data_IF_706293280459
#
_entry.id   IF_706293280459
#
_cell.length_a   1.000
_cell.length_b   1.000
_cell.length_c   1.000
_cell.angle_alpha   90.00
_cell.angle_beta   90.00
_cell.angle_gamma   90.00
#
_symmetry.space_group_name_H-M   'P 1'
#
loop_
_entity.id
_entity.type
_entity.pdbx_description
1 polymer ?
#
# COMPACT_ATOMS: atom_id res chain seq x y z
N UNK A 1 -41.33 -0.86 -19.29
CA UNK A 1 -41.16 -0.05 -20.90
C UNK A 1 -39.82 -0.73 -21.26
N UNK A 2 -39.11 -1.21 -20.73
CA UNK A 2 -37.94 -1.63 -21.44
C UNK A 2 -37.89 -2.81 -22.55
N UNK A 3 -38.38 -3.77 -22.17
CA UNK A 3 -38.60 -4.73 -22.87
C UNK A 3 -39.61 -4.79 -24.22
N UNK A 4 -40.31 -3.48 -23.52
CA UNK A 4 -40.96 -3.49 -25.15
C UNK A 4 -40.31 -2.59 -26.07
N UNK A 5 -39.07 -1.86 -25.71
CA UNK A 5 -38.15 -1.04 -26.30
C UNK A 5 -37.41 -2.27 -27.45
N UNK A 6 -36.98 -3.46 -26.20
CA UNK A 6 -35.77 -4.18 -27.04
C UNK A 6 -36.65 -5.42 -27.49
N UNK A 7 -37.57 -5.85 -27.84
CA UNK A 7 -38.55 -6.78 -28.41
C UNK A 7 -38.61 -7.85 -27.67
N UNK A 8 -38.38 -8.02 -26.21
CA UNK A 8 -38.59 -8.91 -25.22
C UNK A 8 -39.42 -8.70 -24.54
N UNK A 9 -39.68 -10.30 -24.00
CA UNK A 9 -41.02 -10.46 -23.42
C UNK A 9 -40.97 -9.72 -22.20
N UNK A 10 -42.14 -8.67 -21.64
CA UNK A 10 -41.32 -8.18 -20.35
C UNK A 10 -41.35 -8.81 -19.07
N UNK A 11 -42.37 -9.75 -18.90
CA UNK A 11 -42.40 -10.80 -17.96
C UNK A 11 -40.70 -11.64 -17.88
N UNK A 12 -40.03 -12.00 -18.77
CA UNK A 12 -38.53 -12.51 -18.72
C UNK A 12 -37.62 -11.48 -17.92
N UNK A 13 -37.80 -9.85 -18.15
CA UNK A 13 -37.01 -9.21 -17.86
C UNK A 13 -37.19 -8.56 -16.33
N UNK A 14 -39.03 -8.87 -16.16
CA UNK A 14 -39.01 -8.73 -14.27
C UNK A 14 -37.85 -9.86 -13.60
N UNK A 15 -38.35 -10.91 -14.50
CA UNK A 15 -37.81 -12.39 -13.70
C UNK A 15 -36.18 -12.41 -13.62
N UNK A 16 -35.75 -11.90 -14.45
CA UNK A 16 -34.09 -11.86 -14.45
C UNK A 16 -33.97 -10.30 -13.59
N UNK A 17 -34.27 -9.79 -13.38
CA UNK A 17 -34.07 -8.52 -12.36
C UNK A 17 -34.32 -8.90 -11.23
N UNK A 18 -35.21 -9.64 -10.99
CA UNK A 18 -35.65 -10.42 -9.26
C UNK A 18 -34.46 -11.40 -8.70
N UNK A 19 -33.85 -11.78 -9.92
CA UNK A 19 -32.49 -13.16 -9.57
C UNK A 19 -31.58 -11.81 -9.42
N UNK A 20 -31.21 -11.47 -10.17
CA UNK A 20 -30.13 -10.11 -10.11
C UNK A 20 -29.89 -9.43 -9.04
N UNK A 21 -31.31 -9.07 -8.07
CA UNK A 21 -31.59 -8.42 -7.24
C UNK A 21 -31.07 -9.43 -5.92
N UNK A 22 -31.61 -10.63 -5.88
CA UNK A 22 -31.50 -11.40 -4.81
C UNK A 22 -29.52 -12.09 -4.62
N UNK A 23 -28.97 -11.98 -5.46
CA UNK A 23 -28.00 -12.54 -5.85
C UNK A 23 -26.76 -11.27 -5.38
N UNK A 24 -27.05 -10.08 -6.09
CA UNK A 24 -25.99 -9.12 -5.78
C UNK A 24 -26.31 -7.46 -5.40
N UNK A 25 -27.82 -7.44 -5.49
CA UNK A 25 -28.12 -6.19 -4.58
C UNK A 25 -28.40 -4.93 -5.35
N UNK A 26 -27.35 -5.01 -6.34
CA UNK A 26 -27.00 -3.62 -7.47
C UNK A 26 -28.15 -3.39 -8.56
N UNK A 27 -28.94 -4.34 -8.62
CA UNK A 27 -30.10 -4.06 -9.36
C UNK A 27 -31.18 -3.06 -9.30
N UNK A 28 -31.25 -2.52 -7.89
CA UNK A 28 -32.18 -1.71 -7.33
C UNK A 28 -31.36 -0.20 -8.32
N UNK A 29 -30.37 0.01 -7.96
CA UNK A 29 -29.88 0.83 -8.52
C UNK A 29 -29.52 1.32 -9.92
N UNK A 30 -29.40 0.29 -10.35
CA UNK A 30 -29.53 0.46 -12.17
C UNK A 30 -31.32 0.59 -12.45
N UNK A 31 -32.23 -0.08 -11.67
CA UNK A 31 -33.79 0.45 -11.80
C UNK A 31 -33.88 1.77 -11.70
N UNK A 32 -33.25 2.53 -10.80
CA UNK A 32 -33.49 3.70 -10.47
C UNK A 32 -32.34 4.46 -12.00
N UNK A 33 -31.62 4.47 -12.56
CA UNK A 33 -31.22 5.22 -13.19
C UNK A 33 -31.64 4.80 -14.48
N UNK A 34 -32.21 3.81 -14.84
CA UNK A 34 -32.78 3.55 -16.47
C UNK A 34 -34.28 4.38 -16.24
N UNK A 35 -35.17 4.66 -14.94
CA UNK A 35 -35.83 5.02 -14.74
C UNK A 35 -35.49 6.49 -14.74
N UNK A 36 -34.67 7.39 -14.39
CA UNK A 36 -33.92 8.46 -14.74
C UNK A 36 -33.93 8.38 -16.07
N UNK A 37 -33.22 7.67 -17.11
CA UNK A 37 -33.08 8.13 -18.56
C UNK A 37 -33.94 8.48 -19.63
N UNK A 38 -34.97 7.89 -19.00
CA UNK A 38 -36.17 7.25 -20.22
C UNK A 38 -36.87 8.44 -19.69
N UNK A 39 -37.41 9.10 -21.33
CA UNK A 39 -37.83 10.36 -20.44
C UNK A 39 -39.83 10.57 -20.96
N UNK A 40 -40.77 10.36 -19.91
CA UNK A 40 -41.67 10.71 -20.13
C UNK A 40 -42.50 11.87 -21.41
N UNK A 41 -43.51 11.26 -22.25
CA UNK A 41 -44.19 11.56 -23.20
C UNK A 41 -44.75 12.98 -22.67
N UNK A 42 -44.49 13.86 -23.85
CA UNK A 42 -45.36 15.53 -23.69
C UNK A 42 -45.47 16.26 -24.91
N UNK A 43 -46.25 16.58 -24.78
CA UNK A 43 -47.47 17.17 -24.12
C UNK A 43 -49.35 17.30 -24.48
N UNK A 44 -50.39 18.03 -24.03
CA UNK A 44 -51.17 17.90 -23.94
C UNK A 44 -51.66 19.33 -25.67
N UNK A 45 -51.04 19.43 -26.04
CA UNK A 45 -50.95 20.70 -26.84
C UNK A 45 -51.54 20.60 -28.28
N UNK A 46 -51.41 19.21 -29.09
CA UNK A 46 -52.19 18.93 -30.08
C UNK A 46 -53.64 18.63 -29.97
N UNK A 47 -54.19 18.64 -28.80
CA UNK A 47 -55.22 18.09 -28.66
C UNK A 47 -56.50 19.60 -28.63
N UNK A 48 -55.77 20.72 -28.62
CA UNK A 48 -56.73 22.40 -28.59
C UNK A 48 -56.46 22.96 -29.93
N UNK A 49 -55.75 22.47 -31.04
CA UNK A 49 -55.92 23.11 -32.41
C UNK A 49 -56.80 22.47 -33.21
N UNK A 50 -57.29 21.24 -32.74
CA UNK A 50 -58.45 20.60 -33.57
C UNK A 50 -60.09 21.01 -33.36
N UNK A 51 -60.21 22.62 -32.86
CA UNK A 51 -61.32 23.49 -32.03
C UNK A 51 -61.53 24.39 -32.73
N UNK A 52 -60.56 25.35 -33.78
CA UNK A 52 -61.19 25.99 -34.88
C UNK A 52 -62.20 26.86 -34.69
N UNK A 53 -61.56 27.78 -33.37
CA UNK A 53 -62.78 28.95 -33.10
C UNK A 53 -61.53 30.46 -33.28
N UNK A 54 -61.95 31.25 -34.28
CA UNK A 54 -61.38 32.04 -34.27
C UNK A 54 -61.26 33.29 -33.37
N UNK A 55 -60.13 34.24 -33.15
CA UNK A 55 -60.11 34.84 -31.80
C UNK A 55 -60.83 36.35 -31.98
N UNK A 56 -61.79 36.78 -30.43
CA UNK A 56 -62.06 37.75 -30.61
C UNK A 56 -62.17 38.37 -29.18
N UNK A 57 -61.38 39.08 -28.10
CA UNK A 57 -60.88 39.17 -27.40
C UNK A 57 -62.00 39.08 -26.40
N UNK A 58 -63.02 39.99 -26.82
CA UNK A 58 -63.76 40.85 -25.46
C UNK A 58 -65.13 40.08 -25.19
N UNK A 59 -65.00 38.86 -25.92
CA UNK A 59 -66.50 37.93 -25.29
C UNK A 59 -66.06 36.66 -24.44
N UNK A 60 -64.32 36.48 -24.44
CA UNK A 60 -63.33 35.62 -23.77
C UNK A 60 -63.84 35.81 -22.37
N UNK A 61 -63.44 37.48 -21.44
CA UNK A 61 -63.25 37.74 -20.28
C UNK A 61 -64.58 37.77 -19.76
N UNK A 62 -65.75 37.82 -20.56
CA UNK A 62 -66.70 38.03 -19.27
C UNK A 62 -67.60 36.36 -19.56
N UNK A 63 -67.21 35.40 -20.03
CA UNK A 63 -67.61 33.93 -20.03
C UNK A 63 -66.39 33.20 -19.40
N UNK A 64 -65.22 33.57 -19.39
CA UNK A 64 -64.17 33.07 -18.51
C UNK A 64 -64.59 33.35 -16.90
N UNK A 65 -64.95 34.89 -16.94
CA UNK A 65 -65.66 35.23 -15.31
C UNK A 65 -66.74 34.44 -15.07
N UNK A 66 -67.63 34.22 -15.64
CA UNK A 66 -68.82 33.54 -15.42
C UNK A 66 -68.89 31.87 -15.20
N UNK A 67 -67.53 31.29 -16.03
CA UNK A 67 -67.66 30.13 -15.45
C UNK A 67 -66.78 29.69 -14.19
N UNK A 68 -65.77 30.44 -14.39
CA UNK A 68 -64.53 30.75 -13.28
C UNK A 68 -65.90 30.52 -11.66
N UNK A 69 -67.00 31.22 -11.69
CA UNK A 69 -67.39 31.56 -10.62
C UNK A 69 -68.20 30.44 -10.60
N UNK A 70 -69.35 29.89 -11.63
CA UNK A 70 -69.92 28.56 -11.87
C UNK A 70 -69.18 27.36 -10.95
N UNK A 71 -67.66 27.13 -11.71
CA UNK A 71 -66.91 25.98 -11.33
C UNK A 71 -66.43 26.51 -9.60
N UNK A 72 -66.11 27.82 -9.37
CA UNK A 72 -66.16 27.57 -8.00
C UNK A 72 -67.40 27.33 -6.99
N UNK A 73 -68.79 27.61 -7.32
CA UNK A 73 -69.87 27.32 -6.63
C UNK A 73 -69.99 26.02 -6.68
N UNK A 74 -69.66 25.47 -7.67
CA UNK A 74 -69.64 23.76 -8.39
C UNK A 74 -68.46 22.90 -7.12
N UNK A 75 -67.50 23.60 -6.83
CA UNK A 75 -66.32 22.94 -6.25
C UNK A 75 -66.76 23.51 -4.81
N UNK A 76 -67.26 24.89 -4.26
CA UNK A 76 -68.04 24.33 -2.68
C UNK A 76 -68.71 23.45 -2.13
N UNK A 77 -69.89 23.24 -3.21
CA UNK A 77 -70.78 22.48 -2.96
C UNK A 77 -70.41 20.93 -3.13
N UNK A 78 -69.49 20.88 -3.72
CA UNK A 78 -69.00 19.06 -3.79
C UNK A 78 -68.03 18.81 -2.68
N UNK A 79 -67.02 19.66 -2.10
CA UNK A 79 -66.61 19.95 -1.49
C UNK A 79 -67.85 19.77 0.33
N UNK A 80 -68.72 20.26 0.55
CA UNK A 80 -69.69 20.11 1.61
C UNK A 80 -70.73 19.12 1.27
N UNK A 81 -70.44 18.10 -0.04
CA UNK A 81 -71.57 16.80 -0.03
C UNK A 81 -71.14 15.84 0.38
N UNK A 82 -72.61 15.02 1.30
CA UNK A 82 -71.95 13.97 1.77
C UNK A 82 -71.26 12.53 1.26
N UNK A 83 -71.29 12.92 -0.69
CA UNK A 83 -70.14 11.97 -0.79
C UNK A 83 -68.97 12.23 -1.08
N UNK A 84 -68.44 13.58 -0.86
CA UNK A 84 -66.69 14.00 -0.52
C UNK A 84 -66.42 13.50 0.71
N UNK A 85 -67.54 13.48 1.96
CA UNK A 85 -66.53 12.85 3.19
C UNK A 85 -66.67 10.91 2.99
N UNK A 86 -67.64 10.53 2.13
CA UNK A 86 -67.44 9.34 1.86
C UNK A 86 -66.02 8.78 1.14
N UNK A 87 -65.67 9.89 -0.06
CA UNK A 87 -64.25 9.74 -0.56
C UNK A 87 -62.89 9.98 0.36
N UNK A 88 -63.06 10.77 1.05
CA UNK A 88 -61.92 11.26 1.98
C UNK A 88 -62.34 9.98 2.90
N UNK A 89 -63.32 9.36 3.70
CA UNK A 89 -62.94 7.74 4.22
C UNK A 89 -62.13 6.91 3.11
N UNK A 90 -62.69 6.74 2.59
CA UNK A 90 -62.59 5.65 1.62
C UNK A 90 -60.77 5.37 0.63
N UNK A 91 -60.49 7.21 0.45
CA UNK A 91 -59.00 7.11 -0.10
C UNK A 91 -58.34 6.79 1.49
N UNK A 92 -58.59 7.23 3.00
CA UNK A 92 -57.93 7.13 4.06
C UNK A 92 -58.42 5.31 4.30
N UNK A 93 -58.61 4.81 3.75
CA UNK A 93 -58.66 3.25 3.91
C UNK A 93 -58.14 2.79 2.83
N UNK A 94 -57.98 3.29 1.62
CA UNK A 94 -56.88 2.98 0.84
C UNK A 94 -55.29 2.96 1.34
N UNK A 95 -55.18 4.27 1.84
CA UNK A 95 -53.61 5.00 2.33
C UNK A 95 -53.54 3.67 3.78
N UNK A 96 -53.92 3.40 4.20
CA UNK A 96 -54.11 2.53 5.76
C UNK A 96 -54.36 1.14 5.06
N UNK A 97 -54.93 0.88 4.38
CA UNK A 97 -54.49 -1.00 3.40
C UNK A 97 -52.79 -0.47 2.55
N UNK A 98 -52.51 0.51 1.92
CA UNK A 98 -51.22 0.08 1.62
C UNK A 98 -50.18 0.50 2.56
N UNK A 99 -50.43 1.01 3.58
CA UNK A 99 -49.64 1.35 5.11
C UNK A 99 -49.26 -0.15 5.58
N UNK A 100 -50.81 -0.99 5.93
CA UNK A 100 -50.51 -2.18 6.55
C UNK A 100 -49.64 -3.19 5.09
N UNK A 101 -49.77 -3.10 3.74
CA UNK A 101 -48.94 -3.86 3.10
C UNK A 101 -47.62 -3.28 3.12
N UNK A 102 -47.40 -2.11 3.21
CA UNK A 102 -45.88 -1.52 3.13
C UNK A 102 -45.27 -2.06 5.05
N UNK A 103 -46.06 -1.72 6.00
CA UNK A 103 -45.53 -2.66 7.22
C UNK A 103 -45.49 -4.43 7.00
N UNK A 104 -46.08 -5.18 6.13
CA UNK A 104 -45.84 -6.28 6.20
C UNK A 104 -44.59 -6.77 5.34
N UNK A 105 -44.30 -5.49 4.23
CA UNK A 105 -43.24 -5.83 3.01
C UNK A 105 -41.99 -5.34 4.01
N UNK A 106 -41.99 -4.21 4.81
CA UNK A 106 -41.26 -4.27 5.47
C UNK A 106 -40.66 -5.01 6.23
N UNK A 107 -41.28 -5.96 7.09
CA UNK A 107 -41.51 -6.95 8.32
C UNK A 107 -40.44 -8.28 7.20
N UNK A 108 -41.11 -8.31 6.58
CA UNK A 108 -40.28 -9.45 5.50
C UNK A 108 -39.09 -9.16 5.10
N UNK A 109 -38.46 -7.63 4.27
CA UNK A 109 -37.35 -7.66 4.42
C UNK A 109 -36.40 -7.82 5.51
N UNK A 110 -37.47 -6.99 6.94
CA UNK A 110 -36.37 -7.52 7.95
C UNK A 110 -35.95 -8.56 8.16
N UNK A 111 -36.96 -9.49 8.54
CA UNK A 111 -36.65 -11.19 8.43
C UNK A 111 -35.51 -11.97 7.63
N UNK A 112 -35.44 -10.99 6.03
CA UNK A 112 -34.13 -12.00 4.97
C UNK A 112 -32.94 -11.81 5.52
N UNK A 113 -33.20 -10.13 5.96
CA UNK A 113 -31.89 -9.33 6.21
C UNK A 113 -31.62 -9.95 7.26
N UNK A 114 -32.30 -10.35 8.49
CA UNK A 114 -31.88 -11.01 9.57
C UNK A 114 -31.27 -12.43 9.29
N UNK A 115 -32.12 -12.95 8.53
CA UNK A 115 -31.87 -14.57 7.92
C UNK A 115 -30.18 -14.26 7.51
N UNK A 116 -29.78 -13.56 6.56
CA UNK A 116 -28.61 -12.87 5.85
C UNK A 116 -27.42 -13.16 6.91
N UNK A 117 -27.70 -12.18 7.52
CA UNK A 117 -27.06 -11.90 8.71
C UNK A 117 -26.48 -12.72 10.05
N UNK A 118 -27.92 -13.68 9.68
CA UNK A 118 -27.69 -15.31 10.75
C UNK A 118 -26.29 -15.98 9.85
N UNK A 119 -26.36 -16.32 8.66
CA UNK A 119 -26.10 -17.15 8.17
C UNK A 119 -24.26 -16.82 8.15
N UNK A 120 -24.30 -15.03 7.54
CA UNK A 120 -23.06 -14.82 7.43
C UNK A 120 -22.37 -14.85 8.74
N UNK A 121 -23.26 -13.98 10.07
CA UNK A 121 -22.79 -14.60 11.61
C UNK A 121 -22.15 -16.08 11.53
N UNK A 122 -22.62 -17.02 11.14
CA UNK A 122 -22.47 -18.46 11.33
C UNK A 122 -21.23 -18.91 10.28
N UNK A 123 -21.30 -18.44 8.98
CA UNK A 123 -20.28 -18.65 8.38
C UNK A 123 -18.78 -17.90 8.91
N UNK A 124 -18.69 -16.52 9.40
CA UNK A 124 -17.74 -16.07 10.14
C UNK A 124 -17.41 -16.94 11.10
N UNK A 125 -17.98 -17.38 11.85
CA UNK A 125 -17.85 -18.23 13.22
C UNK A 125 -17.28 -19.85 12.78
N UNK A 126 -17.65 -20.49 11.73
CA UNK A 126 -17.04 -21.18 11.03
C UNK A 126 -15.87 -21.32 10.87
N UNK A 127 -15.53 -20.02 9.70
CA UNK A 127 -14.30 -19.99 9.22
C UNK A 127 -12.89 -19.26 10.28
N UNK A 128 -13.66 -18.27 11.38
CA UNK A 128 -12.68 -18.13 12.50
C UNK A 128 -12.70 -19.11 13.35
N UNK A 129 -13.24 -20.03 13.75
CA UNK A 129 -12.69 -20.74 14.05
C UNK A 129 -11.70 -22.01 13.39
N UNK A 130 -12.06 -22.30 12.09
CA UNK A 130 -11.19 -23.48 11.66
C UNK A 130 -9.64 -22.88 11.37
N UNK A 131 -9.35 -21.59 10.90
CA UNK A 131 -8.42 -20.48 11.23
C UNK A 131 -7.55 -20.63 12.73
N UNK A 132 -8.34 -20.67 13.57
CA UNK A 132 -8.34 -20.70 15.13
C UNK A 132 -7.31 -22.22 15.50
N UNK A 133 -8.01 -23.31 15.43
CA UNK A 133 -7.98 -24.59 15.56
C UNK A 133 -7.38 -25.15 14.75
N UNK A 134 -7.41 -25.31 13.26
CA UNK A 134 -6.68 -26.19 12.63
C UNK A 134 -5.19 -25.70 11.78
N UNK A 135 -4.82 -24.23 12.37
CA UNK A 135 -4.09 -23.23 11.47
C UNK A 135 -4.01 -23.27 10.30
N UNK A 136 -5.08 -23.07 9.24
CA UNK A 136 -5.45 -23.07 7.99
C UNK A 136 -4.97 -21.54 7.82
N UNK A 137 -4.62 -20.77 6.42
CA UNK A 137 -5.01 -20.09 5.91
C UNK A 137 -6.75 -19.53 6.87
N UNK A 138 -5.96 -17.86 7.03
CA UNK A 138 -7.85 -17.08 6.98
C UNK A 138 -8.69 -17.01 6.47
N UNK A 139 -8.31 -17.31 4.62
CA UNK A 139 -8.84 -17.24 3.81
C UNK A 139 -8.47 -18.44 2.90
N UNK A 140 -8.35 -19.71 3.43
CA UNK A 140 -8.05 -21.13 2.77
C UNK A 140 -9.10 -21.66 2.47
N UNK A 141 -9.96 -21.88 3.47
CA UNK A 141 -11.45 -22.48 2.91
C UNK A 141 -12.44 -21.78 2.01
N UNK A 142 -11.90 -20.60 1.44
CA UNK A 142 -12.41 -20.19 0.57
C UNK A 142 -11.46 -19.58 -0.65
N UNK A 143 -10.09 -19.33 -0.61
CA UNK A 143 -9.17 -19.28 -1.41
C UNK A 143 -8.35 -20.37 -2.15
N UNK A 144 -8.63 -20.65 -3.38
CA UNK A 144 -7.82 -21.51 -3.84
C UNK A 144 -6.11 -21.64 -4.06
N UNK A 145 -5.69 -21.04 -2.89
CA UNK A 145 -4.32 -20.85 -2.81
C UNK A 145 -3.48 -22.03 -1.84
N UNK A 146 -2.52 -22.70 -2.15
CA UNK A 146 -1.43 -23.68 -1.76
C UNK A 146 -0.69 -22.94 -0.65
N UNK A 147 -0.60 -21.70 -0.44
CA UNK A 147 0.07 -20.44 0.68
C UNK A 147 -0.67 -20.71 2.13
N UNK A 148 0.13 -22.25 2.83
CA UNK A 148 0.06 -22.28 3.92
C UNK A 148 0.60 -20.57 4.87
N UNK A 149 -0.29 -20.00 5.52
CA UNK A 149 0.16 -18.93 6.07
C UNK A 149 -1.15 -18.54 6.78
N UNK A 150 -0.65 -18.91 8.60
CA UNK A 150 -1.50 -18.87 9.40
C UNK A 150 -1.94 -17.80 10.07
N UNK A 151 -3.13 -17.40 10.98
CA UNK A 151 -2.86 -15.94 11.90
C UNK A 151 -2.08 -16.12 13.05
N UNK A 152 -1.81 -17.27 12.69
CA UNK A 152 -0.65 -17.36 14.10
C UNK A 152 0.63 -17.18 13.64
N UNK A 153 1.22 -17.52 12.24
CA UNK A 153 1.87 -17.05 11.51
C UNK A 153 2.52 -15.65 11.17
N UNK A 154 1.24 -15.07 11.34
CA UNK A 154 1.19 -13.66 10.83
C UNK A 154 1.87 -12.66 12.08
N UNK A 155 0.70 -13.15 13.52
CA UNK A 155 1.10 -12.94 14.68
C UNK A 155 2.53 -13.01 15.25
N UNK A 156 3.03 -14.35 14.98
CA UNK A 156 4.81 -14.40 15.43
C UNK A 156 5.33 -13.63 14.81
N UNK A 157 5.04 -13.02 13.53
CA UNK A 157 5.78 -12.14 12.52
C UNK A 157 5.95 -10.69 13.85
N UNK A 158 4.94 -10.70 14.87
CA UNK A 158 4.91 -9.04 15.60
C UNK A 158 5.63 -9.74 16.76
N UNK A 159 5.44 -10.73 17.36
CA UNK A 159 5.36 -11.03 18.99
C UNK A 159 5.89 -12.56 19.13
N UNK A 160 6.34 -12.79 20.20
CA UNK A 160 6.66 -14.18 20.55
C UNK A 160 5.14 -15.33 20.35
N UNK A 161 5.65 -16.35 20.09
CA UNK A 161 4.41 -17.18 20.27
C UNK A 161 3.50 -17.57 21.40
N UNK A 162 3.58 -17.03 22.71
CA UNK A 162 2.83 -17.11 23.80
C UNK A 162 2.04 -15.87 23.46
N UNK A 163 2.72 -14.69 23.39
CA UNK A 163 1.75 -13.24 22.91
C UNK A 163 1.02 -13.55 21.81
N UNK A 164 1.52 -13.93 20.81
CA UNK A 164 0.88 -14.09 19.60
C UNK A 164 -0.42 -15.29 19.71
N UNK A 165 -0.40 -16.31 20.84
CA UNK A 165 -1.36 -16.92 20.38
C UNK A 165 -2.63 -15.98 21.83
N UNK A 166 -1.94 -15.72 22.49
CA UNK A 166 -2.99 -14.95 23.48
C UNK A 166 -3.60 -13.73 22.23
N UNK A 167 -2.99 -12.92 22.04
CA UNK A 167 -3.23 -12.04 21.16
C UNK A 167 -4.32 -12.34 19.91
N UNK A 168 -4.32 -13.81 19.48
CA UNK A 168 -5.32 -14.19 18.43
C UNK A 168 -6.35 -14.62 19.35
N UNK A 169 -6.52 -15.30 20.27
CA UNK A 169 -6.94 -15.62 21.46
C UNK A 169 -7.89 -14.48 21.57
N UNK A 170 -7.74 -13.71 22.20
CA UNK A 170 -8.62 -12.09 22.28
C UNK A 170 -9.27 -11.87 21.30
N UNK A 171 -8.30 -11.58 20.23
CA UNK A 171 -9.05 -10.82 18.49
C UNK A 171 -10.30 -11.96 18.16
N UNK A 172 -10.13 -13.24 18.62
CA UNK A 172 -11.09 -14.29 18.15
C UNK A 172 -12.19 -14.06 19.39
N UNK A 173 -12.14 -14.32 20.44
CA UNK A 173 -13.39 -13.78 21.92
C UNK A 173 -14.02 -12.19 21.63
N UNK A 174 -13.16 -11.65 20.78
CA UNK A 174 -13.72 -9.98 20.83
C UNK A 174 -14.49 -10.15 19.85
N UNK A 175 -14.28 -10.89 18.65
CA UNK A 175 -15.41 -11.07 17.80
C UNK A 175 -16.94 -11.85 17.81
N UNK A 176 -16.31 -13.11 18.48
CA UNK A 176 -16.87 -14.41 18.68
C UNK A 176 -18.21 -14.16 19.38
N UNK A 177 -18.31 -13.48 20.76
CA UNK A 177 -18.76 -13.53 21.54
C UNK A 177 -20.28 -12.40 21.39
N UNK A 178 -19.93 -11.31 20.87
CA UNK A 178 -20.99 -10.57 19.82
C UNK A 178 -21.84 -11.27 18.84
N UNK A 179 -20.68 -11.86 18.24
CA UNK A 179 -21.63 -13.01 17.07
C UNK A 179 -22.80 -13.93 18.08
N UNK A 180 -22.05 -14.77 19.07
CA UNK A 180 -23.17 -15.68 19.49
C UNK A 180 -23.98 -15.60 20.56
N UNK A 181 -23.65 -14.04 21.23
CA UNK A 181 -24.61 -13.26 21.96
C UNK A 181 -25.91 -12.81 20.65
N UNK A 182 -25.26 -12.30 19.30
CA UNK A 182 -26.31 -11.57 18.62
C UNK A 182 -27.63 -13.22 18.40
N UNK A 183 -26.92 -14.30 18.03
CA UNK A 183 -26.99 -15.97 17.75
C UNK A 183 -28.56 -15.70 18.92
N UNK A 184 -27.66 -15.63 20.26
CA UNK A 184 -28.45 -15.83 21.24
C UNK A 184 -29.76 -15.30 21.47
N UNK A 185 -30.03 -13.95 20.86
CA UNK A 185 -31.16 -12.92 20.95
C UNK A 185 -31.90 -12.91 19.49
N UNK A 186 -31.35 -13.64 18.60
CA UNK A 186 -32.07 -14.51 17.56
C UNK A 186 -33.01 -15.52 17.92
N UNK A 187 -32.38 -16.13 18.17
CA UNK A 187 -32.91 -17.51 18.72
C UNK A 187 -34.43 -17.63 19.79
N UNK A 188 -33.78 -16.48 20.83
CA UNK A 188 -34.69 -15.55 22.21
C UNK A 188 -35.87 -15.53 21.51
N UNK A 189 -35.69 -14.45 20.27
CA UNK A 189 -36.94 -13.74 19.58
C UNK A 189 -37.78 -15.05 18.60
N UNK A 190 -37.20 -16.02 18.09
CA UNK A 190 -37.76 -16.72 17.26
C UNK A 190 -38.62 -18.14 18.27
N UNK A 191 -37.65 -18.49 19.03
CA UNK A 191 -38.67 -19.87 20.28
C UNK A 191 -38.99 -18.89 21.52
N UNK A 192 -39.00 -17.89 21.19
CA UNK A 192 -39.20 -17.20 22.66
C UNK A 192 -39.33 -17.88 24.15
N UNK A 193 -38.58 -17.83 24.45
CA UNK A 193 -37.78 -18.80 25.67
C UNK A 193 -37.67 -17.61 26.68
N UNK A 194 -38.79 -17.69 27.58
CA UNK A 194 -38.78 -16.91 28.97
C UNK A 194 -37.26 -17.15 29.65
N UNK A 195 -36.00 -17.58 28.76
CA UNK A 195 -34.82 -17.35 29.87
C UNK A 195 -34.67 -16.02 30.24
N UNK A 196 -34.50 -15.73 31.34
CA UNK A 196 -34.47 -14.42 32.21
C UNK A 196 -33.10 -14.47 33.19
N UNK A 197 -32.14 -14.94 32.64
CA UNK A 197 -30.88 -15.33 33.39
C UNK A 197 -29.90 -13.77 32.37
N UNK A 198 -30.17 -12.54 32.85
CA UNK A 198 -29.20 -11.49 33.06
C UNK A 198 -28.19 -11.69 33.02
N UNK A 199 -27.21 -12.73 33.64
CA UNK A 199 -26.25 -13.33 33.91
C UNK A 199 -25.31 -13.86 32.61
N UNK A 200 -26.56 -13.67 31.78
CA UNK A 200 -25.50 -14.77 30.67
C UNK A 200 -25.05 -13.58 29.62
N UNK A 201 -25.56 -12.34 29.65
CA UNK A 201 -25.09 -11.20 29.26
C UNK A 201 -24.82 -10.66 30.03
N UNK A 202 -23.87 -10.43 30.91
CA UNK A 202 -23.67 -9.69 32.03
C UNK A 202 -21.89 -10.60 32.20
N UNK A 203 -22.12 -12.19 31.57
CA UNK A 203 -20.68 -13.12 32.20
C UNK A 203 -20.07 -12.55 30.50
N UNK A 204 -21.03 -12.64 29.39
CA UNK A 204 -20.54 -12.35 27.75
C UNK A 204 -19.74 -10.81 28.16
N UNK A 205 -21.10 -9.81 28.48
CA UNK A 205 -19.65 -8.70 28.59
C UNK A 205 -18.79 -8.47 29.43
N UNK A 206 -18.58 -9.36 30.77
CA UNK A 206 -17.24 -9.31 31.25
C UNK A 206 -16.04 -10.10 30.20
N UNK A 207 -16.28 -11.28 29.99
CA UNK A 207 -15.07 -11.48 29.02
C UNK A 207 -14.71 -11.28 27.36
N UNK A 208 -15.82 -10.40 27.41
CA UNK A 208 -15.79 -9.52 26.15
C UNK A 208 -14.62 -8.49 26.51
N UNK A 209 -14.80 -7.61 27.59
CA UNK A 209 -14.46 -6.83 28.15
C UNK A 209 -12.67 -7.54 28.49
N UNK A 210 -12.64 -8.43 29.05
CA UNK A 210 -11.27 -8.89 29.26
C UNK A 210 -10.55 -9.45 28.11
N UNK A 211 -11.17 -9.14 27.06
CA UNK A 211 -10.68 -9.97 25.28
C UNK A 211 -9.99 -8.42 24.64
N UNK A 212 -10.94 -7.54 25.42
CA UNK A 212 -10.25 -6.19 24.75
C UNK A 212 -8.95 -5.74 25.75
N UNK A 213 -9.00 -5.75 26.67
CA UNK A 213 -8.06 -5.77 27.81
C UNK A 213 -7.10 -6.13 27.47
N UNK A 214 -7.06 -7.59 26.93
CA UNK A 214 -5.80 -8.39 26.83
C UNK A 214 -5.35 -7.98 25.59
N UNK A 215 -5.92 -7.99 24.46
CA UNK A 215 -5.55 -7.57 23.01
C UNK A 215 -5.05 -6.08 23.18
N UNK A 216 -5.33 -5.17 23.40
CA UNK A 216 -4.93 -3.83 23.61
C UNK A 216 -3.01 -4.01 24.49
N UNK A 217 -3.45 -4.66 25.55
CA UNK A 217 -2.25 -5.28 26.30
C UNK A 217 -1.21 -5.83 24.93
N UNK A 218 -1.65 -6.82 24.33
CA UNK A 218 -0.36 -6.92 23.11
C UNK A 218 -0.12 -6.58 22.59
N UNK A 219 -1.22 -5.35 21.85
CA UNK A 219 -0.98 -4.71 20.78
C UNK A 219 0.64 -3.54 21.51
N UNK A 220 0.20 -2.83 22.94
CA UNK A 220 0.91 -2.34 23.05
C UNK A 220 2.13 -2.73 23.33
N UNK A 221 2.45 -4.25 23.37
CA UNK A 221 3.76 -5.00 24.05
C UNK A 221 4.11 -4.50 22.32
N UNK A 222 3.67 -5.11 21.47
CA UNK A 222 4.11 -5.18 19.97
C UNK A 222 4.95 -3.71 19.85
N UNK A 223 3.97 -2.20 19.60
CA UNK A 223 4.52 -1.10 19.94
C UNK A 223 6.08 -1.12 20.80
N UNK A 224 5.83 -1.78 22.15
CA UNK A 224 7.13 -1.16 23.19
C UNK A 224 8.03 -2.44 22.19
N UNK A 225 8.20 -3.23 21.44
CA UNK A 225 8.94 -4.02 21.08
C UNK A 225 9.91 -3.50 19.60
N UNK A 226 9.36 -2.43 19.25
CA UNK A 226 10.05 -1.25 18.49
C UNK A 226 10.75 -0.15 18.73
N UNK A 227 11.01 -0.01 20.15
CA UNK A 227 11.67 1.36 20.54
C UNK A 227 12.86 1.49 20.91
N UNK A 228 13.53 0.21 20.96
CA UNK A 228 14.85 0.43 21.13
C UNK A 228 15.73 -0.02 19.95
N UNK A 229 16.26 0.53 18.76
CA UNK A 229 17.41 0.23 18.09
C UNK A 229 18.50 -0.07 18.36
N UNK A 230 18.96 -0.60 17.91
CA UNK A 230 21.14 -1.04 18.38
C UNK A 230 21.35 -1.83 17.30
N UNK A 231 22.79 -1.14 16.87
CA UNK A 231 23.23 -1.67 15.96
C UNK A 231 24.54 -2.51 15.87
N UNK A 232 24.95 -3.83 15.41
CA UNK A 232 26.30 -4.49 15.31
C UNK A 232 27.16 -3.96 14.49
N UNK A 233 27.90 -3.65 14.48
CA UNK A 233 29.37 -3.93 13.57
C UNK A 233 30.08 -5.29 13.66
N UNK A 234 30.54 -5.29 12.25
CA UNK A 234 31.44 -6.35 11.52
C UNK A 234 32.24 -5.91 10.69
N UNK A 235 33.94 -5.41 11.20
CA UNK A 235 34.77 -5.27 10.33
C UNK A 235 35.51 -6.74 9.60
N UNK A 236 36.18 -6.56 8.08
CA UNK A 236 36.97 -7.69 7.53
C UNK A 236 37.64 -6.95 6.54
N UNK A 237 39.18 -7.23 6.57
CA UNK A 237 40.17 -6.55 5.91
C UNK A 237 40.43 -7.70 4.70
N UNK A 238 40.04 -6.56 3.43
CA UNK A 238 40.01 -7.40 2.01
C UNK A 238 41.60 -7.13 1.54
N UNK A 239 42.35 -8.90 1.98
CA UNK A 239 43.64 -9.27 1.70
C UNK A 239 43.49 -9.36 -0.03
N UNK A 240 44.19 -8.11 -0.65
CA UNK A 240 44.61 -7.99 -1.77
C UNK A 240 45.68 -6.90 -2.17
N UNK A 241 46.27 -7.09 -3.38
CA UNK A 241 47.82 -5.90 -4.14
C UNK A 241 46.69 -4.51 -4.03
N UNK A 242 47.05 -3.51 -3.41
CA UNK A 242 46.52 -2.18 -3.72
C UNK A 242 46.81 -1.71 -5.32
N UNK A 243 47.50 -2.09 -6.29
CA UNK A 243 47.79 -1.96 -7.74
C UNK A 243 46.48 -2.26 -8.64
N UNK A 244 45.91 -3.75 -8.22
CA UNK A 244 44.86 -4.37 -9.06
C UNK A 244 43.60 -3.86 -8.85
N UNK A 245 42.82 -3.96 -9.89
CA UNK A 245 41.37 -3.91 -9.69
C UNK A 245 40.74 -4.18 -9.06
N UNK A 246 39.94 -3.42 -8.13
CA UNK A 246 38.74 -4.43 -7.27
C UNK A 246 37.43 -4.41 -7.96
N UNK A 247 36.84 -5.59 -8.62
CA UNK A 247 35.69 -5.75 -9.07
C UNK A 247 34.47 -6.02 -8.21
N UNK A 248 33.77 -5.55 -8.26
CA UNK A 248 32.89 -5.34 -7.07
C UNK A 248 31.17 -5.83 -7.74
N UNK A 249 30.92 -7.05 -7.70
CA UNK A 249 29.62 -7.11 -8.67
C UNK A 249 28.63 -8.50 -7.59
N UNK A 250 27.35 -8.45 -8.33
CA UNK A 250 26.14 -9.18 -8.14
C UNK A 250 26.70 -10.86 -8.55
N UNK A 251 26.57 -11.61 -7.00
CA UNK A 251 26.46 -12.95 -7.21
C UNK A 251 25.20 -13.76 -7.85
N UNK A 252 24.03 -12.99 -7.86
CA UNK A 252 23.09 -13.44 -7.85
C UNK A 252 22.05 -12.55 -8.78
N UNK A 253 22.56 -12.18 -10.32
CA UNK A 253 21.40 -11.15 -10.63
C UNK A 253 20.32 -11.47 -11.11
N UNK A 254 20.23 -13.25 -11.88
CA UNK A 254 19.19 -13.58 -12.00
C UNK A 254 18.08 -14.56 -10.99
N UNK A 255 18.59 -14.28 -9.63
CA UNK A 255 17.56 -14.96 -9.17
C UNK A 255 15.82 -15.19 -9.13
N UNK A 256 15.71 -15.91 -9.06
CA UNK A 256 14.40 -15.65 -9.74
C UNK A 256 13.16 -15.93 -8.10
N UNK A 257 13.44 -14.29 -8.14
CA UNK A 257 12.38 -14.04 -6.39
C UNK A 257 10.97 -13.12 -7.47
N UNK A 258 10.01 -14.57 -8.18
CA UNK A 258 9.33 -13.81 -8.66
C UNK A 258 8.28 -12.72 -7.73
N UNK A 259 8.03 -11.84 -8.59
CA UNK A 259 7.21 -10.97 -7.26
C UNK A 259 5.58 -11.43 -7.13
N UNK A 260 4.93 -11.96 -7.42
CA UNK A 260 3.95 -13.15 -6.82
C UNK A 260 3.74 -13.61 -5.91
N UNK A 261 5.01 -13.99 -5.02
CA UNK A 261 4.96 -14.66 -3.47
C UNK A 261 5.93 -13.78 -2.51
N UNK A 262 5.85 -12.07 -2.49
CA UNK A 262 6.39 -11.63 -1.63
C UNK A 262 6.27 -10.35 -1.40
N UNK A 263 5.57 -10.04 0.11
CA UNK A 263 5.23 -9.21 0.83
C UNK A 263 5.97 -7.95 1.23
N UNK A 264 5.91 -6.83 1.37
CA UNK A 264 7.04 -6.02 2.17
C UNK A 264 6.08 -5.08 3.18
N UNK A 265 6.98 -4.92 4.45
CA UNK A 265 6.73 -4.45 5.60
C UNK A 265 8.18 -3.93 5.84
N UNK A 266 8.50 -2.19 5.85
CA UNK A 266 9.10 -1.28 5.72
C UNK A 266 10.35 -2.07 5.22
N UNK A 267 11.66 -2.16 5.66
CA UNK A 267 12.99 -2.57 5.11
C UNK A 267 12.90 -4.51 4.46
N UNK A 268 11.66 -4.83 5.53
CA UNK A 268 11.93 -6.42 5.51
C UNK A 268 10.51 -6.89 4.28
N UNK A 269 11.40 -8.00 3.94
CA UNK A 269 10.31 -8.65 3.01
C UNK A 269 9.70 -10.28 3.35
N UNK A 270 8.73 -11.12 3.36
CA UNK A 270 8.08 -11.83 3.55
C UNK A 270 8.01 -12.98 1.95
N UNK A 271 8.83 -13.69 2.38
CA UNK A 271 8.55 -14.38 1.03
C UNK A 271 8.28 -16.16 1.60
N UNK A 272 7.09 -16.09 0.90
CA UNK A 272 6.72 -17.47 0.72
C UNK A 272 7.20 -18.70 -0.36
N UNK A 273 7.41 -20.08 -0.09
CA UNK A 273 7.78 -20.93 -0.34
C UNK A 273 6.83 -22.19 0.37
N UNK A 274 7.16 -23.29 -0.83
CA UNK A 274 6.47 -25.03 -0.28
C UNK A 274 6.60 -25.08 1.07
N UNK A 275 7.50 -24.84 1.88
CA UNK A 275 7.54 -25.12 3.61
C UNK A 275 7.19 -23.74 4.47
N UNK A 276 6.51 -23.28 3.64
CA UNK A 276 6.21 -21.84 4.73
C UNK A 276 6.88 -20.49 4.26
N UNK A 277 7.31 -19.74 5.12
CA UNK A 277 7.37 -18.55 4.99
C UNK A 277 9.28 -18.19 5.17
N UNK A 278 9.75 -17.65 4.35
CA UNK A 278 11.35 -16.41 5.03
C UNK A 278 10.73 -14.86 5.13
N UNK A 279 12.26 -14.23 5.99
CA UNK A 279 12.13 -13.16 6.06
C UNK A 279 13.43 -13.17 5.25
N UNK A 280 13.70 -11.48 4.68
CA UNK A 280 14.94 -11.62 4.29
C UNK A 280 14.95 -9.66 3.58
N UNK A 281 16.18 -9.32 3.39
CA UNK A 281 16.18 -7.74 3.42
C UNK A 281 16.99 -7.18 2.21
N UNK A 282 16.98 -5.88 1.92
CA UNK A 282 17.57 -5.44 0.47
C UNK A 282 18.96 -5.00 1.62
N UNK A 283 20.08 -5.09 1.75
CA UNK A 283 21.27 -4.87 2.04
C UNK A 283 21.48 -3.25 1.59
N UNK A 284 21.61 -2.33 1.94
CA UNK A 284 22.60 -0.86 1.04
C UNK A 284 24.54 -0.97 1.22
N UNK A 285 24.25 -0.94 0.32
CA UNK A 285 26.19 -1.05 -0.06
C UNK A 285 25.98 0.46 -0.86
N UNK A 286 26.93 1.20 0.47
CA UNK A 286 27.80 2.24 -0.07
C UNK A 286 29.76 2.23 0.06
N UNK A 287 30.28 2.93 -0.73
CA UNK A 287 31.44 3.60 -0.76
C UNK A 287 32.41 4.74 -0.11
N UNK A 288 33.21 3.60 0.51
CA UNK A 288 33.94 6.01 1.37
C UNK A 288 34.88 5.63 0.99
N UNK A 289 35.77 6.77 0.85
CA UNK A 289 37.26 6.76 1.28
C UNK A 289 38.01 6.23 2.69
N UNK A 290 38.84 5.35 2.15
CA UNK A 290 39.60 4.82 3.48
C UNK A 290 40.41 5.69 4.07
N UNK A 291 40.23 5.95 5.30
CA UNK A 291 41.37 6.52 6.26
C UNK A 291 43.07 5.52 6.22
N UNK A 292 42.87 4.93 5.64
CA UNK A 292 44.06 3.94 5.76
C UNK A 292 44.17 3.39 4.16
N UNK A 293 45.68 2.89 4.12
CA UNK A 293 46.19 2.42 2.77
C UNK A 293 45.53 1.27 2.71
N UNK A 294 44.41 0.56 3.03
CA UNK A 294 43.47 -0.80 3.64
C UNK A 294 42.08 -0.58 2.63
N UNK A 295 41.72 -1.80 2.12
CA UNK A 295 40.36 -1.95 1.45
C UNK A 295 39.94 -2.68 2.60
N UNK A 296 39.19 -1.87 3.43
CA UNK A 296 37.70 -2.86 4.28
C UNK A 296 36.68 -3.08 4.25
N UNK A 297 36.15 -3.74 4.40
CA UNK A 297 34.51 -3.73 4.15
C UNK A 297 34.08 -3.87 5.84
N UNK A 298 33.23 -2.83 6.14
CA UNK A 298 32.52 -2.86 7.49
C UNK A 298 30.88 -3.47 7.02
N UNK A 299 30.44 -4.39 8.07
CA UNK A 299 29.00 -4.61 7.91
C UNK A 299 28.46 -4.29 8.86
N UNK A 300 27.60 -3.34 9.17
CA UNK A 300 26.72 -2.83 10.31
C UNK A 300 25.10 -3.77 10.02
N UNK A 301 24.27 -3.69 11.27
CA UNK A 301 23.24 -4.63 11.10
C UNK A 301 22.40 -3.73 12.14
N UNK A 302 21.47 -3.73 12.09
CA UNK A 302 20.33 -2.83 12.92
C UNK A 302 19.10 -3.90 13.12
N UNK A 303 18.71 -3.47 14.03
CA UNK A 303 17.47 -4.48 14.82
C UNK A 303 16.59 -3.42 15.80
N UNK A 304 15.58 -3.29 15.47
CA UNK A 304 14.35 -2.89 17.39
C UNK A 304 14.07 -3.79 17.86
N UNK A 305 14.24 -3.72 18.96
CA UNK A 305 13.93 -4.69 20.40
C UNK A 305 13.02 -3.88 21.21
N UNK A 306 13.05 -4.47 22.23
CA UNK A 306 12.01 -3.95 23.23
C UNK A 306 13.10 -3.56 24.74
N UNK A 307 14.57 -4.16 24.42
CA UNK A 307 15.79 -3.35 25.17
C UNK A 307 16.91 -3.83 24.23
N UNK A 308 18.14 -2.86 24.66
CA UNK A 308 19.34 -3.49 23.75
C UNK A 308 19.76 -4.45 23.89
N UNK A 309 19.44 -5.53 24.70
CA UNK A 309 20.19 -7.41 24.63
C UNK A 309 18.99 -7.99 23.50
N UNK A 310 17.66 -7.36 23.16
CA UNK A 310 17.01 -8.28 22.84
C UNK A 310 17.26 -7.61 21.09
N UNK A 311 17.29 -6.44 20.80
CA UNK A 311 17.76 -5.60 19.59
C UNK A 311 19.07 -6.42 19.12
N UNK A 312 20.25 -6.40 20.19
CA UNK A 312 21.35 -6.98 19.22
C UNK A 312 20.91 -7.81 19.15
N UNK A 313 20.47 -9.10 19.81
CA UNK A 313 20.11 -10.46 19.26
C UNK A 313 19.00 -10.69 18.21
N UNK A 314 18.38 -9.72 17.63
CA UNK A 314 17.95 -9.63 16.37
C UNK A 314 18.90 -8.97 14.88
N UNK A 315 19.58 -8.20 15.62
CA UNK A 315 20.57 -7.60 14.67
C UNK A 315 21.41 -9.22 14.28
N UNK A 316 21.69 -10.10 15.15
CA UNK A 316 22.97 -11.23 15.25
C UNK A 316 22.13 -12.12 14.34
N UNK A 317 20.93 -12.38 14.07
CA UNK A 317 19.79 -13.20 13.01
C UNK A 317 20.23 -12.70 11.96
N UNK A 318 20.27 -11.26 11.71
CA UNK A 318 20.77 -11.13 10.27
C UNK A 318 21.63 -11.58 9.62
N UNK A 319 21.68 -12.50 8.51
CA UNK A 319 22.68 -13.31 7.90
C UNK A 319 22.77 -12.91 6.52
N UNK A 320 24.00 -12.61 6.14
CA UNK A 320 24.23 -12.24 4.74
C UNK A 320 25.35 -12.54 4.12
N UNK A 321 25.40 -13.47 3.15
CA UNK A 321 26.18 -13.93 2.73
C UNK A 321 26.93 -13.13 1.16
N UNK A 322 28.37 -12.72 1.75
CA UNK A 322 29.18 -12.51 0.61
C UNK A 322 30.04 -12.74 0.84
N UNK A 323 31.15 -12.54 -0.63
CA UNK A 323 32.53 -13.36 -0.83
C UNK A 323 33.17 -12.87 -1.23
N UNK A 324 34.69 -12.92 -0.78
CA UNK A 324 35.71 -12.00 -1.56
C UNK A 324 36.51 -13.98 -2.73
N UNK A 325 36.82 -13.63 -3.97
CA UNK A 325 37.19 -14.16 -4.56
C UNK A 325 38.40 -13.22 -5.57
N UNK A 326 39.68 -13.66 -5.08
CA UNK A 326 41.22 -12.70 -4.80
C UNK A 326 40.61 -11.18 -5.31
N UNK A 327 40.41 -10.39 -6.52
CA UNK A 327 40.11 -8.92 -6.62
C UNK A 327 38.76 -9.18 -6.68
N UNK A 328 37.52 -10.25 -6.58
CA UNK A 328 36.40 -9.58 -6.53
C UNK A 328 35.29 -10.13 -5.85
N UNK A 329 34.77 -8.77 -5.49
CA UNK A 329 33.79 -8.88 -4.35
C UNK A 329 32.77 -9.26 -4.53
N UNK A 330 31.83 -10.38 -4.11
CA UNK A 330 30.79 -10.86 -4.36
C UNK A 330 29.83 -10.76 -3.61
N UNK A 331 28.70 -10.01 -3.49
CA UNK A 331 27.46 -9.46 -2.74
C UNK A 331 26.53 -9.97 -3.44
N UNK A 332 25.34 -10.52 -2.43
CA UNK A 332 24.28 -10.88 -2.72
C UNK A 332 23.24 -10.07 -2.29
N UNK A 333 22.01 -10.08 -2.76
CA UNK A 333 20.51 -8.94 -3.35
C UNK A 333 19.67 -8.85 -2.40
N UNK A 334 19.94 -9.77 -1.17
CA UNK A 334 19.33 -9.84 -0.07
C UNK A 334 19.66 -10.68 0.92
N UNK A 335 19.43 -9.78 2.34
CA UNK A 335 20.29 -10.65 3.38
C UNK A 335 18.94 -11.48 3.89
N UNK A 336 19.33 -12.53 4.71
CA UNK A 336 18.35 -13.17 5.37
C UNK A 336 18.07 -13.37 6.91
N UNK A 337 16.91 -13.19 7.28
CA UNK A 337 16.91 -13.19 8.73
C UNK A 337 16.43 -14.46 9.34
N UNK A 338 17.68 -15.20 10.19
CA UNK A 338 17.60 -16.53 10.96
C UNK A 338 16.95 -16.54 12.32
N UNK A 339 16.69 -17.42 12.69
CA UNK A 339 16.03 -17.68 13.91
C UNK A 339 14.47 -17.34 14.28
N UNK A 340 14.64 -16.59 14.73
CA UNK A 340 13.44 -15.64 15.93
C UNK A 340 12.80 -14.58 14.43
N UNK A 341 12.12 -15.28 13.68
CA UNK A 341 11.36 -13.98 12.68
C UNK A 341 10.66 -13.14 12.92
N UNK A 342 10.99 -12.69 13.59
CA UNK A 342 10.14 -11.37 13.94
C UNK A 342 10.60 -9.91 12.92
N UNK A 343 9.43 -9.41 12.64
CA UNK A 343 9.52 -8.05 11.91
C UNK A 343 9.86 -6.81 12.39
N UNK A 344 11.23 -6.51 12.75
CA UNK A 344 11.80 -5.26 14.07
C UNK A 344 12.84 -4.32 12.84
N UNK A 345 11.90 -4.04 11.40
CA UNK A 345 12.48 -3.03 10.35
C UNK A 345 14.32 -2.86 11.00
N UNK A 346 14.50 -4.64 10.50
CA UNK A 346 16.09 -4.84 10.30
C UNK A 346 16.81 -4.53 8.99
N UNK A 347 17.47 -3.46 9.19
CA UNK A 347 18.55 -3.20 8.35
C UNK A 347 19.98 -3.58 8.07
N UNK A 348 20.73 -3.73 6.82
CA UNK A 348 21.53 -3.96 6.77
C UNK A 348 22.26 -2.86 5.93
N UNK A 349 23.52 -2.07 6.32
CA UNK A 349 24.70 -1.42 5.61
C UNK A 349 25.66 -2.41 6.02
N UNK A 350 26.67 -2.32 4.33
CA UNK A 350 27.69 -2.70 4.01
C UNK A 350 28.27 -1.56 3.55
N UNK A 351 29.51 -0.84 3.99
CA UNK A 351 30.33 0.52 3.76
C UNK A 351 31.76 -0.43 3.32
N UNK A 352 31.89 0.08 1.97
CA UNK A 352 33.60 -0.73 1.66
C UNK A 352 34.31 0.29 1.06
N UNK A 353 35.33 0.61 2.45
CA UNK A 353 35.96 1.25 2.09
C UNK A 353 37.64 1.34 1.51
N UNK A 354 37.50 2.52 0.71
CA UNK A 354 38.89 1.94 -0.43
C UNK A 354 39.86 3.09 -0.57
N UNK A 355 41.32 2.66 -0.65
CA UNK A 355 42.38 4.12 -0.21
C UNK A 355 42.60 4.75 -1.25
N UNK A 356 42.78 5.86 -1.13
CA UNK A 356 43.14 6.43 -2.27
C UNK A 356 44.12 5.80 -3.72
N UNK A 357 43.66 6.68 -5.04
CA UNK A 357 44.38 5.65 -6.06
C UNK A 357 44.15 4.40 -6.09
N UNK A 358 43.64 3.91 -5.37
CA UNK A 358 42.58 2.48 -6.21
C UNK A 358 41.37 1.92 -6.76
N UNK A 359 41.76 1.94 -7.94
CA UNK A 359 40.67 1.46 -9.19
C UNK A 359 39.68 0.33 -9.04
N UNK A 360 38.49 0.72 -8.48
CA UNK A 360 37.18 -0.37 -9.02
C UNK A 360 36.51 -0.50 -10.21
N UNK A 361 35.98 -1.38 -10.46
CA UNK A 361 34.92 -1.68 -11.35
C UNK A 361 33.61 -2.16 -10.43
N UNK A 362 32.60 -1.42 -10.31
CA UNK A 362 30.79 -1.64 -10.52
C UNK A 362 30.12 -2.61 -11.47
N UNK A 363 30.37 -3.60 -10.85
CA UNK A 363 29.77 -4.88 -11.92
C UNK A 363 27.98 -4.59 -12.05
N UNK A 364 27.68 -5.19 -13.53
CA UNK A 364 26.21 -5.23 -13.96
C UNK A 364 25.45 -5.42 -12.48
N UNK A 365 24.15 -4.59 -12.22
CA UNK A 365 23.33 -4.83 -11.53
C UNK A 365 23.81 -4.31 -9.88
N UNK A 366 24.84 -4.14 -10.00
CA UNK A 366 24.55 -3.23 -8.52
C UNK A 366 24.10 -2.70 -7.65
N UNK A 367 23.56 -2.05 -8.59
CA UNK A 367 22.72 -0.71 -7.88
C UNK A 367 21.26 -1.37 -7.84
N UNK A 368 21.10 -2.27 -7.80
CA UNK A 368 20.10 -3.11 -7.12
C UNK A 368 20.72 -2.88 -5.17
N UNK A 369 21.27 -3.32 -5.26
CA UNK A 369 22.01 -2.57 -3.53
C UNK A 369 22.50 -1.73 -3.39
N UNK A 370 23.78 -1.09 -4.27
CA UNK A 370 24.04 0.14 -3.98
C UNK A 370 22.78 1.08 -3.09
N UNK A 371 23.29 2.32 -2.61
CA UNK A 371 22.66 3.34 -1.60
C UNK A 371 23.79 4.58 -1.98
N UNK A 372 23.29 5.54 -2.36
CA UNK A 372 24.03 7.13 -2.42
C UNK A 372 25.55 6.63 -2.63
N UNK A 373 26.06 6.27 -3.53
CA UNK A 373 27.51 6.51 -3.20
C UNK A 373 28.70 7.64 -4.21
N UNK A 374 29.15 8.47 -3.28
CA UNK A 374 29.44 9.83 -3.45
C UNK A 374 30.42 10.00 -4.65
N UNK A 375 30.52 10.50 -5.62
CA UNK A 375 31.29 10.64 -6.52
C UNK A 375 31.34 12.35 -7.58
N UNK A 376 32.62 12.40 -7.59
CA UNK A 376 32.88 14.25 -8.15
C UNK A 376 31.89 14.36 -9.44
N UNK A 377 31.58 13.38 -10.19
CA UNK A 377 30.72 13.74 -11.47
C UNK A 377 29.18 13.52 -10.43
N UNK A 378 28.65 13.78 -9.71
CA UNK A 378 27.25 13.88 -9.27
C UNK A 378 26.49 12.85 -9.71
N UNK A 379 26.92 11.91 -10.36
CA UNK A 379 26.28 10.74 -11.31
C UNK A 379 25.36 9.88 -10.26
N UNK A 380 24.46 9.58 -10.67
CA UNK A 380 23.73 8.17 -9.97
C UNK A 380 23.74 6.87 -9.93
N UNK A 381 23.97 6.28 -8.94
CA UNK A 381 24.34 4.71 -8.68
C UNK A 381 24.14 4.00 -10.17
N UNK A 382 22.82 4.03 -10.33
CA UNK A 382 22.34 3.03 -11.97
C UNK A 382 23.52 3.50 -12.94
N UNK A 383 24.17 4.95 -12.58
CA UNK A 383 24.75 5.24 -14.20
C UNK A 383 26.37 5.08 -13.37
N UNK A 384 26.96 4.33 -12.68
CA UNK A 384 27.97 4.29 -12.13
C UNK A 384 28.03 2.81 -12.55
N UNK A 385 27.01 2.14 -12.67
CA UNK A 385 27.08 0.92 -13.12
C UNK A 385 27.55 0.24 -14.26
N UNK A 386 28.58 -0.81 -14.63
CA UNK A 386 28.97 -0.97 -15.89
C UNK A 386 30.81 -0.66 -15.66
N UNK A 387 30.91 -0.07 -15.24
CA UNK A 387 32.25 1.06 -15.46
C UNK A 387 33.22 1.20 -14.33
N UNK A 388 34.29 1.69 -14.90
CA UNK A 388 35.86 1.76 -13.60
C UNK A 388 35.76 2.94 -13.32
N UNK A 389 36.03 3.01 -11.54
CA UNK A 389 36.20 4.02 -11.01
C UNK A 389 37.21 4.02 -10.37
N UNK A 390 37.87 5.17 -10.05
CA UNK A 390 39.26 5.41 -9.52
C UNK A 390 39.36 6.47 -8.08
N UNK A 391 38.88 6.42 -6.77
CA UNK A 391 39.20 7.00 -5.39
C UNK A 391 40.59 8.18 -5.39
N UNK A 392 40.11 8.77 -5.61
CA UNK A 392 40.43 10.72 -5.16
C UNK A 392 40.33 11.10 -4.20
N UNK A 393 40.80 12.03 -3.78
CA UNK A 393 40.50 12.69 -2.12
C UNK A 393 39.31 13.53 -2.25
N UNK A 394 38.87 13.33 -2.97
CA UNK A 394 37.05 14.08 -3.25
C UNK A 394 36.14 13.03 -3.79
N UNK A 395 36.36 11.84 -3.29
CA UNK A 395 35.58 10.78 -3.74
C UNK A 395 35.87 10.07 -4.80
N UNK A 396 34.76 9.14 -5.43
CA UNK A 396 35.23 8.62 -7.13
C UNK A 396 34.84 9.27 -8.03
N UNK A 397 35.74 8.72 -8.85
CA UNK A 397 36.16 9.75 -10.53
C UNK A 397 35.84 8.61 -11.74
N UNK A 398 35.08 8.90 -12.63
CA UNK A 398 35.02 8.05 -13.82
C UNK A 398 36.61 7.99 -14.57
N UNK A 399 37.00 6.31 -14.63
CA UNK A 399 38.61 6.40 -14.84
C UNK A 399 38.85 7.00 -15.89
N UNK A 400 37.84 7.28 -17.22
CA UNK A 400 37.95 7.84 -18.18
C UNK A 400 38.29 8.67 -18.16
N UNK A 401 37.51 9.78 -17.28
CA UNK A 401 37.65 11.52 -17.03
C UNK A 401 38.80 11.82 -16.64
N UNK A 402 39.05 10.93 -15.62
CA UNK A 402 40.34 11.10 -14.83
C UNK A 402 41.75 11.40 -15.18
N UNK A 403 41.46 10.14 -16.28
CA UNK A 403 42.95 10.17 -17.28
C UNK A 403 43.02 11.14 -18.06
N UNK A 404 42.11 11.97 -18.42
CA UNK A 404 41.94 13.38 -19.32
C UNK A 404 42.73 14.40 -18.76
N UNK A 405 41.68 14.23 -17.30
CA UNK A 405 41.86 15.46 -16.04
C UNK A 405 43.65 15.54 -16.26
N UNK A 406 43.81 14.44 -15.57
CA UNK A 406 45.71 13.93 -15.58
C UNK A 406 46.41 14.48 -16.44
N UNK A 407 45.85 14.04 -17.77
CA UNK A 407 46.71 14.48 -19.14
C UNK A 407 46.55 15.91 -18.99
N UNK A 408 45.35 16.76 -19.38
CA UNK A 408 45.30 18.27 -19.47
C UNK A 408 46.22 18.81 -18.58
N UNK A 409 46.04 18.75 -17.31
CA UNK A 409 46.88 18.83 -16.09
C UNK A 409 48.73 19.30 -16.22
N UNK A 410 48.61 17.68 -16.85
CA UNK A 410 49.90 17.58 -16.99
C UNK A 410 51.02 18.67 -18.58
N UNK A 411 49.67 18.24 -19.24
CA UNK A 411 50.43 19.49 -21.13
C UNK A 411 50.17 20.82 -20.22
N UNK A 412 49.59 21.06 -19.56
CA UNK A 412 49.05 22.96 -18.67
C UNK A 412 50.57 23.17 -18.21
N UNK A 413 50.96 21.98 -17.04
CA UNK A 413 52.26 22.08 -16.31
C UNK A 413 53.66 21.86 -17.16
N UNK A 414 53.84 21.47 -18.28
CA UNK A 414 54.97 21.33 -18.98
C UNK A 414 54.93 22.56 -19.99
N UNK A 415 53.41 22.91 -20.42
CA UNK A 415 53.84 24.70 -21.44
C UNK A 415 54.20 25.60 -20.17
N UNK A 416 53.59 25.58 -19.28
CA UNK A 416 53.66 26.64 -18.11
C UNK A 416 55.45 26.70 -17.90
N UNK A 417 56.07 25.18 -17.88
CA UNK A 417 56.61 25.27 -17.61
C UNK A 417 58.12 26.01 -18.83
N UNK A 418 57.35 25.60 -19.71
CA UNK A 418 58.23 25.73 -21.11
C UNK A 418 58.09 27.58 -21.15
N UNK A 419 57.17 28.36 -20.82
CA UNK A 419 56.89 29.96 -21.09
C UNK A 419 57.88 30.52 -19.86
N UNK A 420 57.93 29.72 -18.92
CA UNK A 420 59.31 30.33 -17.86
C UNK A 420 60.73 29.84 -18.18
N UNK A 421 61.00 28.76 -19.00
CA UNK A 421 62.19 29.06 -19.95
C UNK A 421 62.37 29.62 -20.33
N UNK A 422 61.47 30.04 -21.68
CA UNK A 422 61.44 31.19 -22.33
C UNK A 422 61.27 32.85 -22.19
N UNK A 423 60.77 32.52 -21.16
CA UNK A 423 61.07 34.16 -20.54
C UNK A 423 62.67 34.40 -19.94
N UNK A 424 62.82 33.57 -19.18
CA UNK A 424 64.35 33.72 -18.30
C UNK A 424 65.57 33.62 -19.72
N UNK A 425 65.42 33.16 -20.40
CA UNK A 425 66.09 33.40 -21.96
C UNK A 425 65.68 34.59 -22.16
N UNK A 426 64.93 35.17 -22.62
CA UNK A 426 64.70 36.45 -23.05
C UNK A 426 65.20 37.49 -22.12
N UNK A 427 65.21 37.55 -20.79
CA UNK A 427 65.26 38.33 -20.18
C UNK A 427 67.11 38.49 -20.48
N UNK A 428 68.07 37.04 -19.81
CA UNK A 428 69.18 36.91 -20.14
C UNK A 428 69.96 37.80 -20.92
N UNK A 429 68.99 37.37 -22.37
CA UNK A 429 69.32 38.05 -23.61
C UNK A 429 69.56 39.35 -23.60
N UNK A 430 68.26 40.22 -22.74
CA UNK A 430 68.27 41.49 -22.83
C UNK A 430 69.89 41.98 -21.94
N UNK A 431 69.84 41.36 -20.93
CA UNK A 431 70.94 41.49 -20.25
C UNK A 431 72.22 41.66 -20.69
N UNK A 432 72.49 40.62 -21.35
CA UNK A 432 73.98 40.42 -22.20
C UNK A 432 73.65 41.31 -23.05
N UNK A 433 72.77 42.38 -23.99
CA UNK A 433 72.48 42.51 -24.97
C UNK A 433 72.90 44.62 -24.17
N UNK A 434 72.38 44.01 -23.07
CA UNK A 434 72.71 45.87 -22.44
C UNK A 434 74.19 46.26 -21.63
N UNK A 435 74.65 45.19 -21.39
CA UNK A 435 76.50 44.83 -21.56
C UNK A 435 77.23 44.88 -22.38
N UNK A 436 76.85 44.19 -23.80
CA UNK A 436 77.65 44.77 -24.71
C UNK A 436 77.28 45.99 -25.15
N UNK A 437 76.23 46.86 -25.28
CA UNK A 437 76.08 48.12 -25.54
C UNK A 437 76.73 49.13 -24.36
N UNK A 438 76.88 48.30 -23.02
CA UNK A 438 77.78 49.31 -22.08
C UNK A 438 79.20 49.30 -22.41
N UNK A 439 79.92 48.11 -22.82
CA UNK A 439 81.21 47.95 -23.34
C UNK A 439 81.46 48.98 -24.21
N UNK A 440 80.30 49.00 -26.18
CA UNK A 440 80.46 49.11 -26.85
C UNK A 440 80.44 51.27 -26.45
N UNK A 441 79.58 51.79 -25.55
CA UNK A 441 80.11 53.08 -25.25
C UNK A 441 81.04 53.56 -24.37
N UNK A 442 81.52 52.59 -24.05
CA UNK A 442 83.12 52.79 -23.45
C UNK A 442 84.18 52.76 -24.46
N UNK A 443 84.38 52.10 -26.00
CA UNK A 443 85.45 52.17 -26.79
C UNK A 443 85.35 53.41 -27.27
#
# INVERSE_FOLDING_TARGET
MIATYLGIDPVIVRVLFVLMALFYGTSVLIYILLWIIIPEAKTRSQKLEMKGLNINLSSIETSIKNEFTTVKSNFDKWQKSRNYNKIKENIGDIFNSAGKIFVVLAKVILVILGISFFIAGIAMLGTMTGAFFFQDSFLSPFSWTDVQFSAYDFATLFTDGFNARVGITASYLVVMIPVLMLIYVGLKFIFRFKSRSRYIGVVAGALWLVSIIVLIGSAVKVGYGMRVDEEISQGYDISQNPSDTLFIKMRNAEGNYSSYNREKFENVYLNFNDNGFELSGRPRLTIEKSNSNTTELNIFKSSNGINSKEAMTLAKNIYYDWQQDDSVLYFNRYFEIRGDKKIRDQELIATLRIPIGKVIYLGENIDQITYYIDNVQSLSDWEMTGKYWIMTENGLSLLEEHKKDVAEEKDATEESQSEEIKSEKKDNLKEEIEAMKSELDSM
#
